data_IF_049473723059
#
_entry.id   IF_049473723059
#
_cell.length_a   1.000
_cell.length_b   1.000
_cell.length_c   1.000
_cell.angle_alpha   90.00
_cell.angle_beta   90.00
_cell.angle_gamma   90.00
#
_symmetry.space_group_name_H-M   'P 1'
#
loop_
_entity.id
_entity.type
_entity.pdbx_description
1 polymer ?
#
# COMPACT_ATOMS: atom_id res chain seq x y z
N UNK A 1 -7.77 25.53 9.48
CA UNK A 1 -7.45 25.63 8.44
C UNK A 1 -8.12 26.67 7.66
N UNK A 2 -7.36 27.26 6.68
CA UNK A 2 -7.40 28.47 6.07
C UNK A 2 -8.65 28.07 5.12
N UNK A 3 -8.66 29.25 4.22
CA UNK A 3 -10.42 29.27 3.07
C UNK A 3 -10.52 27.94 2.28
N UNK A 4 -9.34 28.02 1.78
CA UNK A 4 -8.85 26.57 0.89
C UNK A 4 -8.84 24.92 1.42
N UNK A 5 -9.08 24.99 2.63
CA UNK A 5 -8.46 23.56 3.69
C UNK A 5 -7.16 22.80 3.30
N UNK A 6 -6.82 23.23 2.82
CA UNK A 6 -5.02 22.67 2.40
C UNK A 6 -4.44 22.27 4.08
N UNK A 7 -3.53 21.11 4.05
CA UNK A 7 -2.60 20.77 4.85
C UNK A 7 -1.15 20.74 4.36
N UNK A 8 -0.39 21.34 4.34
CA UNK A 8 0.78 21.20 4.07
C UNK A 8 1.55 20.22 5.39
N UNK A 9 2.30 19.17 4.93
CA UNK A 9 3.36 18.30 6.23
C UNK A 9 4.83 18.07 5.78
N UNK A 10 5.55 18.51 6.95
CA UNK A 10 6.87 17.76 6.05
C UNK A 10 6.95 16.72 6.88
N UNK A 11 7.60 15.57 6.29
CA UNK A 11 8.03 14.30 6.00
C UNK A 11 9.39 14.02 6.27
N UNK A 12 10.27 14.92 6.84
CA UNK A 12 11.76 14.70 7.50
C UNK A 12 12.54 13.10 6.76
N UNK A 13 11.79 12.02 7.96
CA UNK A 13 12.49 10.95 7.29
C UNK A 13 12.18 9.81 6.36
N UNK A 14 10.98 10.80 5.26
CA UNK A 14 11.20 10.08 4.07
C UNK A 14 12.36 10.90 3.08
N UNK A 15 12.80 11.87 3.73
CA UNK A 15 14.47 12.26 3.34
C UNK A 15 15.62 11.16 3.03
N UNK A 16 15.18 10.38 4.11
CA UNK A 16 16.37 9.11 4.97
C UNK A 16 15.78 8.45 5.16
N UNK A 17 14.48 7.65 4.56
CA UNK A 17 14.32 5.96 5.14
C UNK A 17 13.71 5.94 3.90
N UNK A 18 12.95 6.59 2.37
CA UNK A 18 12.49 6.62 1.71
C UNK A 18 13.30 5.19 0.78
N UNK A 19 13.12 4.19 -0.09
CA UNK A 19 13.32 3.36 -0.37
C UNK A 19 14.47 4.22 -1.65
N UNK A 20 15.64 3.77 -1.74
CA UNK A 20 16.26 4.59 -2.85
C UNK A 20 15.92 4.64 -3.97
N UNK A 21 15.83 5.36 -5.04
CA UNK A 21 15.88 5.11 -6.55
C UNK A 21 16.62 3.79 -7.35
N UNK A 22 16.16 2.71 -7.93
CA UNK A 22 16.96 1.94 -8.54
C UNK A 22 17.49 2.77 -9.46
N UNK A 23 18.79 1.97 -9.81
CA UNK A 23 19.64 2.84 -10.96
C UNK A 23 19.23 1.95 -12.03
N UNK A 24 18.59 3.49 -13.07
CA UNK A 24 18.26 2.86 -14.31
C UNK A 24 19.33 2.95 -15.31
N UNK A 25 19.67 1.62 -15.73
CA UNK A 25 21.04 1.54 -16.57
C UNK A 25 20.67 1.24 -17.99
N UNK A 26 19.34 0.84 -18.53
CA UNK A 26 19.03 0.81 -19.82
C UNK A 26 17.70 1.20 -19.56
N UNK A 27 17.06 1.43 -21.23
CA UNK A 27 15.62 1.46 -21.10
C UNK A 27 14.90 -0.04 -21.78
N UNK A 28 15.15 -0.78 -21.71
CA UNK A 28 15.59 -2.24 -21.41
C UNK A 28 15.85 -2.98 -20.33
N UNK A 29 15.51 -2.68 -19.07
CA UNK A 29 16.04 -3.15 -18.08
C UNK A 29 15.57 -4.43 -17.45
N UNK A 30 16.27 -6.05 -17.39
CA UNK A 30 14.68 -6.13 -17.09
C UNK A 30 14.11 -6.11 -15.58
N UNK A 31 12.95 -6.57 -15.11
CA UNK A 31 12.54 -6.47 -14.03
C UNK A 31 13.36 -7.72 -12.95
N UNK A 32 13.74 -6.83 -11.83
CA UNK A 32 14.01 -8.04 -10.92
C UNK A 32 12.79 -8.02 -9.80
N UNK A 33 12.22 -9.26 -9.50
CA UNK A 33 11.25 -9.83 -8.79
C UNK A 33 11.74 -9.83 -7.02
N UNK A 34 13.27 -9.79 -6.98
CA UNK A 34 14.11 -9.54 -5.73
C UNK A 34 13.65 -7.74 -4.96
N UNK A 35 14.35 -6.80 -6.28
CA UNK A 35 14.47 -5.56 -5.98
C UNK A 35 13.54 -4.63 -5.06
N UNK A 36 12.06 -5.35 -5.92
CA UNK A 36 10.65 -4.65 -5.87
C UNK A 36 9.92 -5.88 -5.82
N UNK A 37 9.17 -5.52 -4.52
CA UNK A 37 7.97 -6.49 -4.27
C UNK A 37 6.92 -6.26 -3.72
N UNK A 38 5.22 -5.60 -4.42
CA UNK A 38 4.39 -5.71 -4.05
C UNK A 38 3.69 -6.57 -3.23
N UNK A 39 3.57 -7.77 -4.00
CA UNK A 39 3.18 -8.54 -3.69
C UNK A 39 3.54 -9.55 -2.93
N UNK A 40 4.61 -9.18 -2.21
CA UNK A 40 5.23 -10.02 -1.16
C UNK A 40 5.04 -9.56 0.56
N UNK A 41 3.44 -9.57 1.04
CA UNK A 41 3.81 -9.06 2.35
C UNK A 41 4.01 -10.08 3.66
N UNK A 42 5.13 -9.50 4.32
CA UNK A 42 5.21 -10.61 5.74
C UNK A 42 3.76 -10.91 6.31
N UNK A 43 3.86 -12.22 7.12
CA UNK A 43 2.50 -12.48 7.69
C UNK A 43 2.39 -11.30 8.83
N UNK A 44 3.43 -11.03 9.47
CA UNK A 44 3.14 -9.78 10.83
C UNK A 44 2.76 -8.35 10.03
N UNK A 45 2.82 -8.56 9.23
CA UNK A 45 2.30 -7.02 8.50
C UNK A 45 0.78 -6.90 7.97
N UNK A 46 0.39 -8.32 8.22
CA UNK A 46 -1.15 -8.51 7.70
C UNK A 46 -2.17 -8.15 9.24
N UNK A 47 -2.77 -7.00 9.43
CA UNK A 47 -3.51 -6.22 10.46
C UNK A 47 -5.06 -7.44 10.52
N UNK A 48 -5.37 -7.49 9.94
CA UNK A 48 -6.88 -8.11 9.95
C UNK A 48 -7.30 -7.94 8.22
N UNK A 49 -8.52 -8.93 8.04
CA UNK A 49 -8.83 -9.30 7.03
C UNK A 49 -10.92 -9.11 7.25
N UNK A 50 -10.73 -7.93 6.31
CA UNK A 50 -12.30 -7.88 6.07
C UNK A 50 -13.17 -8.59 5.35
N UNK A 51 -14.19 -8.44 5.07
CA UNK A 51 -15.34 -9.74 4.57
C UNK A 51 -16.70 -8.63 4.43
N UNK A 52 -17.15 -8.96 3.19
CA UNK A 52 -18.29 -7.98 2.98
C UNK A 52 -19.43 -9.19 3.60
N UNK A 53 -20.09 -8.25 4.38
CA UNK A 53 -20.99 -8.44 4.93
C UNK A 53 -22.07 -9.31 3.98
N UNK A 54 -22.68 -10.62 4.26
CA UNK A 54 -23.88 -11.22 3.48
C UNK A 54 -24.97 -10.46 3.05
N UNK A 55 -24.79 -9.48 2.31
CA UNK A 55 -26.14 -9.05 1.48
C UNK A 55 -26.46 -9.89 0.80
N UNK A 56 -28.07 -10.14 1.20
CA UNK A 56 -28.93 -11.55 0.13
C UNK A 56 -28.93 -11.07 -1.11
N UNK A 57 -28.14 -10.14 -1.76
CA UNK A 57 -28.30 -10.16 -3.23
C UNK A 57 -27.21 -10.11 -4.00
N UNK A 58 -27.67 -11.70 -4.31
CA UNK A 58 -26.18 -12.38 -5.36
C UNK A 58 -25.55 -11.23 -6.46
N UNK A 59 -24.55 -10.72 -6.55
CA UNK A 59 -24.49 -10.13 -7.89
C UNK A 59 -23.01 -10.71 -8.15
N UNK A 60 -22.86 -11.93 -9.00
CA UNK A 60 -21.78 -12.13 -9.67
C UNK A 60 -20.42 -11.48 -9.72
N UNK A 61 -19.20 -11.55 -9.61
CA UNK A 61 -18.15 -11.05 -10.20
C UNK A 61 -17.10 -11.63 -9.28
N UNK A 62 -15.80 -11.48 -10.02
CA UNK A 62 -14.76 -12.13 -9.65
C UNK A 62 -13.89 -11.49 -8.62
N UNK A 63 -14.62 -10.61 -7.66
CA UNK A 63 -13.94 -9.72 -6.83
C UNK A 63 -13.30 -11.04 -5.43
N UNK A 64 -12.49 -10.65 -5.30
CA UNK A 64 -11.93 -11.19 -3.78
C UNK A 64 -12.65 -11.44 -2.98
N UNK A 65 -13.43 -12.32 -2.16
CA UNK A 65 -14.17 -12.45 -0.95
C UNK A 65 -13.83 -11.86 0.54
N UNK A 66 -12.47 -10.96 0.27
CA UNK A 66 -12.23 -10.33 1.28
C UNK A 66 -11.43 -9.50 1.03
N UNK A 67 -10.66 -8.38 1.74
CA UNK A 67 -9.92 -7.15 1.64
C UNK A 67 -9.16 -7.69 2.69
N UNK A 68 -7.75 -7.42 2.33
CA UNK A 68 -6.44 -7.44 3.57
C UNK A 68 -6.11 -6.14 4.45
N UNK A 69 -6.35 -5.43 5.02
CA UNK A 69 -5.60 -4.62 5.92
C UNK A 69 -4.29 -4.53 6.46
N UNK A 70 -3.59 -3.80 5.48
CA UNK A 70 -1.87 -4.67 6.11
C UNK A 70 -1.05 -3.30 6.50
N UNK A 71 0.22 -3.14 6.92
CA UNK A 71 0.90 -2.16 7.44
C UNK A 71 1.78 -1.37 6.30
N UNK A 72 1.14 -0.55 6.19
CA UNK A 72 2.24 0.20 5.46
C UNK A 72 3.36 0.30 5.72
N UNK A 73 4.29 -0.31 5.69
CA UNK A 73 6.33 -0.21 5.93
C UNK A 73 6.96 0.99 5.48
N UNK A 74 6.22 1.74 4.72
CA UNK A 74 6.62 3.14 4.23
C UNK A 74 5.69 4.42 4.52
N UNK A 75 4.70 4.22 5.75
CA UNK A 75 3.70 4.78 5.94
C UNK A 75 4.04 6.72 5.32
N UNK A 76 2.58 7.68 5.31
CA UNK A 76 2.81 9.30 5.15
C UNK A 76 2.66 9.44 6.84
N UNK A 77 2.11 8.58 7.22
CA UNK A 77 1.80 8.96 8.82
C UNK A 77 1.75 7.72 9.41
N UNK A 78 1.66 7.61 11.40
CA UNK A 78 2.08 6.90 11.74
C UNK A 78 0.49 6.16 11.93
N UNK A 79 0.08 4.76 11.87
CA UNK A 79 -1.14 4.26 11.39
C UNK A 79 -1.54 4.50 9.69
N UNK A 80 -0.39 4.61 9.09
CA UNK A 80 -0.95 4.22 7.76
C UNK A 80 -0.79 3.10 7.24
N UNK A 81 -2.01 2.36 6.77
CA UNK A 81 -2.33 1.23 6.45
C UNK A 81 -2.82 0.96 4.79
N UNK A 82 -2.62 -0.01 4.05
CA UNK A 82 -3.05 -0.48 2.83
C UNK A 82 -3.99 -1.09 2.72
N UNK A 83 -5.62 -1.03 1.87
CA UNK A 83 -6.30 -2.01 1.53
C UNK A 83 -5.98 -2.87 0.58
N UNK A 84 -5.75 -3.61 0.36
CA UNK A 84 -5.46 -4.97 -0.56
C UNK A 84 -6.33 -5.96 -0.71
N UNK A 85 -6.63 -5.99 -2.07
CA UNK A 85 -7.74 -6.92 -2.91
C UNK A 85 -6.45 -8.76 -1.75
#
# INVERSE_FOLDING_TARGET
PGPMSLVAQLNVQRGTERRPPQAVRSLRQPFDPRAFNFTRIRPGEVLLRLRRAADGGGGGGAAPDHLLVAINVSPLERGHVLLLP
#
